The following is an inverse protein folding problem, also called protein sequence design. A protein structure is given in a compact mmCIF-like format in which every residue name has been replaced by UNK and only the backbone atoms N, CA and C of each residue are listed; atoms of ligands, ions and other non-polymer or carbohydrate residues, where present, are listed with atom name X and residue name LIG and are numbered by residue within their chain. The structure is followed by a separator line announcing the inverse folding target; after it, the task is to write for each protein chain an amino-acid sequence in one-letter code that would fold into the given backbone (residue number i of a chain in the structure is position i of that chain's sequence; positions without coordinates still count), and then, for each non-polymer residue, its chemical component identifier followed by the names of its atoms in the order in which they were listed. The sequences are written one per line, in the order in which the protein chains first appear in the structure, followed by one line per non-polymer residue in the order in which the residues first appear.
data_IF_351286481249
#
_entry.id   IF_351286481249
#
_cell.length_a   1.000
_cell.length_b   1.000
_cell.length_c   1.000
_cell.angle_alpha   90.00
_cell.angle_beta   90.00
_cell.angle_gamma   90.00
#
_symmetry.space_group_name_H-M   'P 1'
#
loop_
_entity.id
_entity.type
_entity.pdbx_description
1 polymer ?
#
# COMPACT_ATOMS: atom_id res chain seq x y z
N UNK A 1 0.08 -17.07 10.34
CA UNK A 1 -0.28 -16.63 11.90
C UNK A 1 0.01 -14.77 11.28
N UNK A 2 -1.39 -14.19 11.34
CA UNK A 2 -1.64 -13.19 10.87
C UNK A 2 -0.98 -11.57 11.66
N UNK A 3 -0.04 -10.70 11.49
CA UNK A 3 0.66 -9.87 11.79
C UNK A 3 -0.15 -8.81 11.90
N UNK A 4 -0.31 -8.02 13.45
CA UNK A 4 -0.63 -6.39 13.09
C UNK A 4 0.74 -5.45 13.67
N UNK A 5 0.85 -4.51 12.83
CA UNK A 5 1.93 -3.23 13.21
C UNK A 5 0.20 -2.47 13.93
N UNK A 6 1.24 -2.14 14.99
CA UNK A 6 0.56 -0.78 15.52
C UNK A 6 1.08 0.11 14.83
N UNK A 7 0.56 1.41 15.24
CA UNK A 7 0.88 2.83 14.82
C UNK A 7 2.41 3.50 15.07
N UNK A 8 2.82 3.06 16.15
CA UNK A 8 4.17 3.22 16.85
C UNK A 8 4.63 2.08 16.44
N UNK A 9 4.94 0.62 15.85
CA UNK A 9 5.55 -0.42 15.69
C UNK A 9 6.98 0.29 14.75
N UNK A 10 8.00 0.21 15.32
CA UNK A 10 9.60 0.38 15.08
C UNK A 10 9.64 -0.21 13.19
N UNK A 11 9.03 -1.20 13.15
CA UNK A 11 8.92 -1.68 10.90
C UNK A 11 8.65 -0.69 10.41
N UNK A 12 7.73 0.14 10.57
CA UNK A 12 7.29 1.61 9.43
C UNK A 12 8.48 2.16 9.47
N UNK A 13 10.28 1.82 10.53
CA UNK A 13 10.78 3.11 9.86
C UNK A 13 11.65 1.66 9.19
N UNK A 14 11.56 0.40 9.49
CA UNK A 14 12.71 -0.42 9.20
C UNK A 14 12.07 -1.28 7.59
N UNK A 15 11.42 -0.26 6.91
CA UNK A 15 10.50 -0.56 5.26
C UNK A 15 11.58 -0.61 4.15
N UNK A 16 11.60 -1.26 3.33
CA UNK A 16 12.01 -1.38 2.29
C UNK A 16 11.50 -0.70 1.28
N UNK A 17 10.95 0.29 1.64
CA UNK A 17 10.37 1.27 0.38
C UNK A 17 10.92 2.31 -0.49
N UNK A 18 12.15 2.28 -0.13
CA UNK A 18 13.06 2.83 -1.31
C UNK A 18 12.81 4.77 -1.72
N UNK A 19 13.11 5.04 -2.80
CA UNK A 19 12.53 6.24 -3.65
C UNK A 19 11.21 6.93 -3.19
N UNK A 20 10.15 5.84 -3.17
CA UNK A 20 8.90 5.90 -2.66
C UNK A 20 8.18 6.68 -1.52
N UNK A 21 9.81 6.27 -0.62
CA UNK A 21 9.11 6.94 1.06
C UNK A 21 10.33 7.51 1.34
N UNK A 22 11.41 8.09 0.75
CA UNK A 22 12.54 8.89 1.75
C UNK A 22 12.22 10.21 1.13
N UNK A 23 11.94 10.04 0.17
CA UNK A 23 11.77 11.99 -0.73
C UNK A 23 10.31 12.59 -0.04
N UNK A 24 9.43 12.05 -0.18
CA UNK A 24 8.23 12.91 0.14
C UNK A 24 7.72 12.78 1.61
N UNK A 25 6.88 13.63 2.55
CA UNK A 25 6.04 13.36 3.45
C UNK A 25 5.15 12.29 3.69
N UNK A 26 4.84 12.02 4.51
CA UNK A 26 3.94 11.15 4.32
C UNK A 26 2.18 11.87 4.81
N UNK A 27 1.20 10.66 4.46
CA UNK A 27 -0.21 11.60 4.23
C UNK A 27 -0.55 11.51 5.67
N UNK A 28 -1.33 12.84 6.24
CA UNK A 28 -1.89 13.79 7.39
C UNK A 28 -3.07 13.82 7.33
N UNK A 29 -4.02 14.35 8.10
CA UNK A 29 -5.45 14.68 8.22
C UNK A 29 -5.40 16.06 7.19
N UNK A 30 -4.60 16.44 6.75
CA UNK A 30 -4.84 17.76 6.20
C UNK A 30 -4.69 17.32 4.73
N UNK A 31 -4.83 15.91 4.32
CA UNK A 31 -4.52 15.48 3.08
C UNK A 31 -5.94 14.80 2.49
N UNK A 32 -6.90 14.91 2.96
CA UNK A 32 -8.34 14.38 2.39
C UNK A 32 -8.33 14.76 0.84
N UNK A 33 -8.32 16.15 0.60
CA UNK A 33 -8.40 15.99 -0.68
C UNK A 33 -7.71 15.77 -1.68
N UNK A 34 -6.33 15.55 -1.47
CA UNK A 34 -5.25 15.14 -2.06
C UNK A 34 -5.30 13.02 -1.96
N UNK A 35 -6.02 12.63 -0.91
CA UNK A 35 -6.17 11.45 -1.29
C UNK A 35 -7.12 11.19 -1.80
N UNK A 36 -8.18 11.69 -2.05
CA UNK A 36 -9.31 11.58 -3.02
C UNK A 36 -8.91 11.89 -4.47
N UNK A 37 -8.28 12.69 -4.50
CA UNK A 37 -7.38 12.49 -5.93
C UNK A 37 -6.44 11.87 -6.32
N UNK A 38 -5.84 11.22 -5.60
CA UNK A 38 -4.72 10.36 -5.28
C UNK A 38 -5.45 9.18 -6.27
N UNK A 39 -7.44 8.45 -4.86
CA UNK A 39 -7.64 7.48 -5.49
C UNK A 39 -7.76 7.31 -6.68
N UNK A 40 -8.33 8.66 -7.37
CA UNK A 40 -9.51 8.84 -8.48
C UNK A 40 -8.37 8.50 -9.58
N UNK A 41 -6.67 9.10 -9.45
CA UNK A 41 -6.03 9.08 -10.66
C UNK A 41 -5.34 7.08 -10.39
N UNK A 42 -5.32 6.20 -9.97
CA UNK A 42 -4.89 4.61 -9.50
C UNK A 42 -5.64 4.31 -10.83
N UNK A 43 -4.73 3.45 -11.33
CA UNK A 43 -5.42 2.41 -12.24
C UNK A 43 -5.78 1.07 -11.80
N UNK A 44 -7.03 0.58 -12.14
CA UNK A 44 -8.45 -0.24 -11.69
C UNK A 44 -7.22 -1.36 -10.66
N UNK A 45 -6.28 -1.90 -11.09
CA UNK A 45 -6.00 -2.81 -10.27
C UNK A 45 -4.79 -2.59 -8.89
N UNK A 46 -4.22 -0.78 -9.17
CA UNK A 46 -3.82 -0.50 -8.01
C UNK A 46 -5.04 0.20 -7.10
N UNK A 47 -5.73 0.56 -7.43
CA UNK A 47 -7.06 0.90 -6.73
C UNK A 47 -7.41 -0.45 -5.60
N UNK A 48 -7.53 -1.56 -6.48
CA UNK A 48 -8.06 -3.02 -5.95
C UNK A 48 -6.95 -3.37 -4.81
N UNK A 49 -5.83 -3.28 -4.83
CA UNK A 49 -5.18 -3.80 -4.23
C UNK A 49 -4.77 -2.72 -3.12
N UNK A 50 -5.14 -1.41 -3.16
CA UNK A 50 -4.66 -0.15 -2.04
C UNK A 50 -6.10 -0.44 -0.96
N UNK A 51 -7.33 -0.63 -1.38
CA UNK A 51 -8.23 -0.55 -0.57
C UNK A 51 -8.46 -1.89 -0.20
N UNK A 52 -7.49 -3.47 -0.72
CA UNK A 52 -7.65 -4.20 0.23
C UNK A 52 -6.52 -3.88 1.17
N UNK A 53 -5.65 -3.40 1.29
CA UNK A 53 -4.87 -3.12 2.42
C UNK A 53 -5.71 -2.38 3.47
N UNK A 54 -6.33 -1.11 2.39
CA UNK A 54 -7.01 -0.25 3.68
C UNK A 54 -7.98 -0.73 4.99
N UNK A 55 -8.32 -1.84 4.26
CA UNK A 55 -9.73 -2.78 4.77
C UNK A 55 -8.88 -3.35 5.96
N UNK A 56 -7.59 -3.42 6.30
CA UNK A 56 -7.19 -3.95 7.58
C UNK A 56 -5.76 -3.31 7.47
N UNK A 57 -6.22 -2.01 8.41
CA UNK A 57 -4.76 -1.66 8.84
C UNK A 57 -4.20 -2.00 9.75
N UNK A 58 -2.93 -1.46 9.60
CA UNK A 58 -1.43 -2.12 10.17
C UNK A 58 -1.67 -3.92 9.83
N UNK A 59 -2.35 -4.40 8.98
CA UNK A 59 -2.37 -6.26 9.12
C UNK A 59 -1.54 -6.08 8.05
N UNK A 60 -0.04 -6.94 8.08
CA UNK A 60 1.03 -7.54 7.12
C UNK A 60 0.47 -8.72 6.34
N UNK A 61 0.41 -8.04 5.26
CA UNK A 61 -0.10 -9.02 4.06
C UNK A 61 0.42 -9.27 2.37
N UNK A 62 0.79 -10.63 2.29
CA UNK A 62 2.02 -10.91 1.52
C UNK A 62 1.67 -10.87 0.08
N UNK A 63 2.80 -10.91 -0.75
CA UNK A 63 1.91 -10.71 -1.84
C UNK A 63 0.99 -11.70 -2.64
N UNK A 64 1.30 -13.43 -2.35
CA UNK A 64 0.83 -14.18 -2.70
C UNK A 64 -1.07 -14.15 -2.25
N UNK A 65 -1.08 -13.38 -1.11
CA UNK A 65 -2.62 -12.97 -0.63
C UNK A 65 -3.25 -11.83 -1.56
N UNK A 66 -2.06 -10.82 -2.18
CA UNK A 66 -2.81 -9.44 -2.61
C UNK A 66 -3.45 -10.60 -3.91
N UNK A 67 -2.39 -11.13 -4.33
CA UNK A 67 -3.25 -11.66 -5.66
C UNK A 67 -3.72 -12.38 -5.66
N UNK A 68 -4.19 -13.39 -4.86
CA UNK A 68 -5.27 -14.32 -4.66
C UNK A 68 -6.65 -13.14 -4.17
N UNK A 69 -6.49 -12.35 -3.80
CA UNK A 69 -7.68 -11.46 -2.44
C UNK A 69 -8.03 -10.39 -3.17
N UNK A 70 -6.97 -9.56 -4.10
CA UNK A 70 -6.99 -8.58 -4.31
C UNK A 70 -6.96 -8.10 -6.34
N UNK A 71 -6.18 -8.99 -6.42
CA UNK A 71 -5.85 -8.78 -8.17
C UNK A 71 -6.35 -9.81 -8.80
N UNK A 72 -6.76 -11.17 -8.37
CA UNK A 72 -7.80 -11.72 -9.45
C UNK A 72 -7.35 -12.75 -10.38
N UNK A 73 -5.85 -13.45 -9.97
CA UNK A 73 -5.59 -14.85 -10.73
C UNK A 73 -5.30 -15.63 -9.71
N UNK A 74 -4.92 -16.66 -10.95
CA UNK A 74 -4.14 -17.89 -10.33
C UNK A 74 -2.84 -17.62 -9.58
N UNK A 75 -1.80 -18.03 -8.19
CA UNK A 75 -0.86 -18.02 -7.77
C UNK A 75 0.15 -18.46 -8.89
N UNK A 76 -0.12 -18.83 -10.00
CA UNK A 76 0.94 -20.15 -10.66
C UNK A 76 1.28 -18.72 -11.69
N UNK A 77 2.70 -18.30 -10.65
CA UNK A 77 3.56 -17.50 -12.00
C UNK A 77 3.51 -15.84 -11.29
N UNK A 78 4.87 -15.64 -10.80
CA UNK A 78 5.45 -13.96 -10.39
C UNK A 78 4.42 -13.28 -9.24
N UNK A 79 3.87 -14.03 -8.22
CA UNK A 79 2.98 -12.99 -7.38
C UNK A 79 3.97 -11.46 -7.01
N UNK A 80 5.22 -11.26 -7.28
CA UNK A 80 6.26 -9.98 -7.02
C UNK A 80 5.60 -9.04 -8.51
N UNK A 81 6.05 -10.06 -9.45
CA UNK A 81 5.73 -9.35 -10.47
C UNK A 81 4.30 -8.57 -10.62
N UNK A 82 3.24 -9.14 -10.51
CA UNK A 82 1.94 -8.74 -10.48
C UNK A 82 1.73 -7.58 -9.57
N UNK A 83 2.12 -7.88 -8.43
CA UNK A 83 2.11 -6.87 -7.53
C UNK A 83 2.95 -5.54 -7.66
N UNK A 84 4.00 -5.58 -8.12
CA UNK A 84 4.87 -4.17 -9.16
C UNK A 84 4.04 -3.75 -9.95
N UNK A 85 3.10 -4.63 -10.79
CA UNK A 85 2.45 -4.03 -11.72
C UNK A 85 1.58 -3.25 -11.15
N UNK A 86 0.85 -3.27 -10.24
CA UNK A 86 0.21 -2.66 -9.68
C UNK A 86 0.48 -1.50 -8.44
N UNK A 87 1.59 -1.27 -8.10
CA UNK A 87 2.02 -0.60 -7.67
C UNK A 87 2.54 0.58 -8.62
N UNK A 88 3.01 0.12 -9.99
CA UNK A 88 3.55 0.87 -11.01
C UNK A 88 2.36 1.94 -11.39
N UNK A 89 0.79 1.10 -11.40
CA UNK A 89 -0.10 1.94 -11.74
C UNK A 89 -0.30 3.10 -10.72
N UNK A 90 0.21 3.31 -9.87
CA UNK A 90 -0.06 4.34 -8.36
C UNK A 90 1.09 5.64 -8.81
N UNK A 91 1.84 4.79 -9.84
CA UNK A 91 3.01 6.07 -10.12
C UNK A 91 2.90 7.52 -10.48
N UNK A 92 1.33 7.94 -10.93
CA UNK A 92 1.07 8.66 -11.45
C UNK A 92 0.30 9.94 -10.28
N UNK A 93 -0.18 9.21 -9.39
CA UNK A 93 -1.00 10.01 -8.36
C UNK A 93 -0.01 10.40 -6.79
N UNK A 94 1.17 8.83 -7.18
CA UNK A 94 2.25 9.50 -5.98
C UNK A 94 3.24 10.78 -6.68
N UNK A 95 3.28 10.43 -7.75
CA UNK A 95 3.75 12.04 -8.75
C UNK A 95 3.20 13.22 -7.77
N UNK A 96 2.06 13.02 -8.41
CA UNK A 96 0.98 14.41 -8.46
C UNK A 96 0.95 15.06 -6.92
N UNK A 97 0.44 13.80 -6.02
CA UNK A 97 0.03 14.23 -4.73
C UNK A 97 1.82 14.73 -3.50
N UNK A 98 2.27 14.57 -4.31
CA UNK A 98 3.90 15.32 -3.44
C UNK A 98 3.76 14.05 -2.21
N UNK A 99 3.60 13.41 -1.66
CA UNK A 99 3.33 12.32 -0.65
C UNK A 99 3.65 10.99 -1.13
N UNK A 100 4.14 10.57 0.19
CA UNK A 100 5.04 9.08 -0.39
C UNK A 100 3.83 7.65 -0.63
N UNK A 101 3.94 7.26 -0.95
CA UNK A 101 2.91 5.75 -1.29
C UNK A 101 2.15 5.64 0.03
N UNK A 102 0.82 5.34 0.01
CA UNK A 102 0.23 5.26 0.75
C UNK A 102 0.39 3.63 1.98
N UNK A 103 1.32 2.73 1.48
CA UNK A 103 1.76 1.70 2.10
C UNK A 103 2.94 1.15 1.99
N UNK A 104 3.35 0.92 3.11
CA UNK A 104 4.72 -0.14 3.55
C UNK A 104 5.13 -1.40 2.70
N UNK A 105 6.23 -1.89 2.47
CA UNK A 105 6.61 -2.68 2.26
C UNK A 105 8.02 -3.41 3.05
N UNK A 106 8.41 -5.09 2.94
CA UNK A 106 9.26 -5.44 3.43
C UNK A 106 9.21 -6.45 2.67
N UNK A 107 10.68 -6.56 1.86
CA UNK A 107 11.41 -8.37 1.67
C UNK A 107 10.74 -9.19 1.90
N UNK A 108 10.74 -10.37 1.37
CA UNK A 108 10.71 -11.46 2.59
C UNK A 108 11.76 -11.79 3.32
N UNK A 109 11.89 -12.77 4.22
CA UNK A 109 13.06 -12.78 5.04
C UNK A 109 13.68 -14.01 3.91
N UNK A 110 15.09 -14.37 4.73
CA UNK A 110 16.30 -14.87 3.48
C UNK A 110 15.57 -16.49 3.17
N UNK A 111 15.57 -16.99 1.61
CA UNK A 111 15.33 -18.41 1.48
C UNK A 111 13.71 -18.17 1.28
N UNK A 112 13.01 -16.73 1.30
CA UNK A 112 11.53 -16.50 0.80
C UNK A 112 11.39 -15.50 -0.56
N UNK A 113 10.53 -15.64 -1.43
CA UNK A 113 10.61 -14.88 -2.58
C UNK A 113 9.00 -14.30 -1.99
N UNK A 114 9.52 -12.72 -2.80
CA UNK A 114 8.06 -11.91 -2.68
C UNK A 114 8.58 -10.60 -1.64
N UNK A 115 7.40 -9.77 -1.13
CA UNK A 115 7.28 -8.90 -0.04
C UNK A 115 6.13 -8.86 0.59
N UNK A 116 6.17 -8.25 1.73
CA UNK A 116 4.65 -8.19 2.82
C UNK A 116 4.53 -6.77 2.25
N UNK A 117 3.20 -6.46 2.75
CA UNK A 117 2.40 -5.10 2.53
C UNK A 117 1.76 -4.61 3.95
N UNK A 118 1.77 -3.92 4.49
CA UNK A 118 0.78 -2.66 5.32
C UNK A 118 0.43 -1.42 4.84
N UNK A 119 -0.82 -1.19 5.56
CA UNK A 119 -1.16 0.50 5.49
C UNK A 119 -0.74 1.43 7.50
N UNK A 120 -0.15 1.96 7.30
CA UNK A 120 0.03 2.36 8.57
C UNK A 120 -1.62 2.72 9.00
N UNK A 121 -2.05 2.68 10.52
CA UNK A 121 -3.32 3.00 10.56
C UNK A 121 -3.67 4.31 10.57
N UNK A 122 -2.81 5.59 11.13
CA UNK A 122 -3.47 7.01 10.38
C UNK A 122 -3.46 7.23 9.32
N UNK A 123 -2.79 6.77 8.07
CA UNK A 123 -2.90 6.86 7.13
C UNK A 123 -3.91 5.89 6.52
N UNK A 124 -4.36 4.92 6.83
CA UNK A 124 -5.36 4.59 6.51
C UNK A 124 -6.87 5.04 6.79
N UNK A 125 -6.87 5.62 7.82
CA UNK A 125 -8.08 6.47 8.16
C UNK A 125 -7.97 7.92 7.08
N UNK A 126 -6.91 8.75 6.70
CA UNK A 126 -6.85 9.63 6.04
C UNK A 126 -7.64 8.89 4.26
N UNK A 127 -7.43 7.87 4.10
CA UNK A 127 -7.75 7.34 2.43
C UNK A 127 -9.46 7.11 2.72
N UNK A 128 -9.46 6.29 4.39
CA UNK A 128 -10.90 5.77 4.09
C UNK A 128 -11.62 7.06 4.46
N UNK A 129 -11.09 7.83 5.23
CA UNK A 129 -11.90 9.19 5.23
C UNK A 129 -12.38 10.08 3.75
N UNK A 130 -11.49 10.31 3.30
CA UNK A 130 -11.34 11.12 1.68
C UNK A 130 -12.66 10.04 0.66
N UNK A 131 -12.97 8.62 0.80
CA UNK A 131 -13.71 7.72 0.31
C UNK A 131 -15.06 7.81 0.55
N UNK A 132 -15.39 8.32 1.91
CA UNK A 132 -16.57 8.80 2.82
C UNK A 132 -17.09 10.09 2.08
N UNK A 133 -16.55 11.26 1.85
CA UNK A 133 -16.66 12.32 1.44
C UNK A 133 -16.96 12.28 0.01
N UNK A 134 -16.86 11.30 -1.03
CA UNK A 134 -16.61 11.10 -2.97
C UNK A 134 -18.44 11.30 -2.80
#
# INVERSE_FOLDING_TARGET
MTVYLTEADPRWAEHSGEAGHYAAPEWGPEDLERAAVFLSELAPQARQMLEYLLRAPGRTIHCTELVDKALGGPSQGDAARRVAGAVSGMSKGHGNSGRRYPFYWWAAPEGSSGATYAVRPSVAAVFLAAQLGE
#
